data_IF_607122244862
#
_entry.id   IF_607122244862
#
_cell.length_a   1.000
_cell.length_b   1.000
_cell.length_c   1.000
_cell.angle_alpha   90.00
_cell.angle_beta   90.00
_cell.angle_gamma   90.00
#
_symmetry.space_group_name_H-M   'P 1'
#
loop_
_entity.id
_entity.type
_entity.pdbx_description
1 polymer ?
#
# COMPACT_ATOMS: atom_id res chain seq x y z
N UNK A 1 17.34 -30.03 6.58
CA UNK A 1 17.86 -28.74 7.25
C UNK A 1 17.10 -27.43 7.80
N UNK A 2 16.46 -27.44 8.42
CA UNK A 2 15.97 -26.12 8.71
C UNK A 2 16.25 -24.82 8.87
N UNK A 3 15.48 -24.41 7.83
CA UNK A 3 16.19 -22.80 7.45
C UNK A 3 15.97 -22.26 9.07
N UNK A 4 16.52 -21.22 9.22
CA UNK A 4 16.49 -20.47 10.30
C UNK A 4 15.10 -19.25 9.89
N UNK A 5 14.04 -19.27 10.69
CA UNK A 5 13.13 -18.81 10.93
C UNK A 5 13.47 -17.24 9.94
N UNK A 6 14.45 -16.48 10.15
CA UNK A 6 14.51 -15.29 9.30
C UNK A 6 15.01 -15.41 7.96
N UNK A 7 15.12 -16.72 7.29
CA UNK A 7 15.30 -16.99 5.77
C UNK A 7 13.98 -17.12 5.25
N UNK A 8 12.99 -17.66 6.05
CA UNK A 8 11.29 -17.45 5.58
C UNK A 8 10.85 -16.11 5.18
N UNK A 9 11.54 -14.82 6.28
CA UNK A 9 11.36 -13.41 5.32
C UNK A 9 11.86 -13.28 4.08
N UNK A 10 12.82 -13.80 4.13
CA UNK A 10 13.29 -13.76 2.30
C UNK A 10 12.97 -14.58 1.23
N UNK A 11 12.14 -15.35 1.56
CA UNK A 11 10.83 -15.85 0.43
C UNK A 11 10.30 -14.83 -0.10
N UNK A 12 10.58 -14.54 -1.50
CA UNK A 12 9.28 -14.16 -2.05
C UNK A 12 8.05 -15.14 -2.83
N UNK A 13 6.76 -13.98 -2.00
CA UNK A 13 5.91 -15.11 -2.02
C UNK A 13 5.41 -15.25 -3.58
N UNK A 14 5.74 -14.32 -4.55
CA UNK A 14 5.47 -14.78 -5.99
C UNK A 14 6.82 -14.40 -6.95
N UNK A 15 7.54 -15.48 -6.83
CA UNK A 15 9.04 -15.27 -7.66
C UNK A 15 8.96 -15.17 -8.91
N UNK A 16 9.56 -14.75 -9.35
CA UNK A 16 9.41 -14.11 -10.81
C UNK A 16 9.32 -15.32 -11.47
N UNK A 17 8.98 -15.17 -13.09
CA UNK A 17 8.07 -16.35 -14.00
C UNK A 17 9.63 -16.23 -14.85
N UNK A 18 10.41 -17.68 -14.72
CA UNK A 18 11.07 -17.64 -16.44
C UNK A 18 11.05 -17.10 -17.40
N UNK A 19 11.51 -16.87 -18.22
CA UNK A 19 11.25 -16.83 -20.08
C UNK A 19 10.35 -17.56 -20.46
N UNK A 20 10.29 -18.80 -20.40
CA UNK A 20 9.71 -20.35 -20.43
C UNK A 20 8.49 -20.07 -20.11
N UNK A 21 7.97 -19.89 -18.69
CA UNK A 21 6.91 -19.98 -18.19
C UNK A 21 6.46 -18.72 -18.58
N UNK A 22 6.71 -17.50 -18.49
CA UNK A 22 6.09 -16.64 -18.66
C UNK A 22 5.51 -16.50 -20.39
N UNK A 23 6.31 -17.08 -21.68
CA UNK A 23 5.46 -17.18 -22.78
C UNK A 23 4.38 -18.06 -22.69
N UNK A 24 4.46 -19.08 -21.45
CA UNK A 24 3.60 -20.09 -21.57
C UNK A 24 2.27 -19.75 -20.98
N UNK A 25 2.48 -18.92 -20.10
CA UNK A 25 1.22 -18.28 -19.12
C UNK A 25 0.84 -17.14 -20.20
N UNK A 26 1.48 -16.36 -20.90
CA UNK A 26 1.20 -15.47 -21.82
C UNK A 26 0.71 -15.89 -22.87
N UNK A 27 0.51 -17.17 -23.39
CA UNK A 27 -0.51 -18.24 -24.53
C UNK A 27 -1.58 -18.25 -23.68
N UNK A 28 -2.11 -18.28 -22.39
CA UNK A 28 -3.45 -18.40 -22.25
C UNK A 28 -4.22 -17.08 -22.34
N UNK A 29 -3.33 -15.92 -22.25
CA UNK A 29 -4.30 -14.69 -22.75
C UNK A 29 -5.30 -15.25 -23.95
N UNK A 30 -6.96 -14.24 -23.95
CA UNK A 30 -7.09 -15.10 -24.88
C UNK A 30 -7.30 -13.43 -25.99
N UNK A 31 -6.82 -12.28 -25.11
CA UNK A 31 -6.73 -11.19 -26.09
C UNK A 31 -8.10 -10.36 -25.90
N UNK A 32 -8.78 -10.45 -25.26
CA UNK A 32 -10.24 -9.77 -25.21
C UNK A 32 -10.14 -8.54 -25.73
N UNK A 33 -11.15 -8.53 -26.62
CA UNK A 33 -11.65 -7.20 -27.09
C UNK A 33 -12.65 -6.62 -25.93
N UNK A 34 -12.30 -5.42 -25.55
CA UNK A 34 -12.69 -4.63 -24.26
C UNK A 34 -12.53 -5.26 -23.05
N UNK A 35 -11.53 -5.61 -22.63
CA UNK A 35 -10.90 -6.68 -21.57
C UNK A 35 -11.38 -6.19 -20.64
N UNK A 36 -12.18 -6.90 -19.39
CA UNK A 36 -12.76 -6.79 -18.47
C UNK A 36 -11.68 -6.55 -17.03
N UNK A 37 -10.48 -7.09 -17.55
CA UNK A 37 -9.28 -7.24 -16.45
C UNK A 37 -8.72 -5.71 -16.93
N UNK A 38 -9.08 -5.14 -17.57
CA UNK A 38 -8.54 -3.51 -18.11
C UNK A 38 -9.28 -2.21 -17.17
N UNK A 39 -10.36 -2.38 -17.42
CA UNK A 39 -11.40 -2.16 -16.53
C UNK A 39 -11.43 -2.47 -15.19
N UNK A 40 -11.10 -3.00 -14.27
CA UNK A 40 -11.14 -3.78 -12.93
C UNK A 40 -9.23 -3.25 -12.72
N UNK A 41 -8.78 -2.68 -13.37
CA UNK A 41 -7.50 -2.51 -13.13
C UNK A 41 -7.30 -0.65 -12.86
N UNK A 42 -6.98 -0.11 -11.73
CA UNK A 42 -7.50 1.49 -11.30
C UNK A 42 -6.47 1.91 -12.23
N UNK A 43 -5.40 1.66 -12.96
CA UNK A 43 -4.48 2.51 -13.66
C UNK A 43 -4.68 2.58 -15.14
N UNK A 44 -5.52 1.52 -15.08
CA UNK A 44 -6.00 1.59 -16.66
C UNK A 44 -5.48 0.44 -17.92
N UNK A 45 -3.99 -0.18 -17.39
CA UNK A 45 -3.25 -0.63 -18.03
C UNK A 45 -3.67 -1.59 -19.12
N UNK A 46 -2.84 -1.52 -20.58
CA UNK A 46 -3.54 -2.33 -20.97
C UNK A 46 -2.68 -3.24 -21.33
N UNK A 47 -3.62 -4.31 -20.16
CA UNK A 47 -3.41 -5.88 -20.16
C UNK A 47 -3.42 -7.23 -21.25
N UNK A 48 -3.85 -6.69 -22.22
CA UNK A 48 -3.81 -7.47 -23.45
C UNK A 48 -2.65 -7.43 -23.99
N UNK A 49 -2.63 -6.20 -24.29
CA UNK A 49 -1.39 -5.50 -25.05
C UNK A 49 0.01 -5.75 -24.38
N UNK A 50 0.35 -5.51 -23.58
CA UNK A 50 1.30 -6.00 -22.73
C UNK A 50 1.60 -7.36 -22.99
N UNK A 51 0.83 -8.56 -22.24
CA UNK A 51 1.26 -10.02 -21.99
C UNK A 51 0.89 -10.38 -24.03
N UNK A 52 0.42 -9.80 -24.69
CA UNK A 52 1.12 -9.79 -26.23
C UNK A 52 2.41 -9.32 -26.51
N UNK A 53 2.86 -8.57 -26.07
CA UNK A 53 4.16 -8.08 -26.53
C UNK A 53 5.09 -9.26 -25.50
N UNK A 54 4.72 -9.43 -24.43
CA UNK A 54 5.81 -10.70 -23.91
C UNK A 54 5.11 -12.02 -24.81
N UNK A 55 4.16 -12.73 -25.27
CA UNK A 55 4.62 -13.80 -26.38
C UNK A 55 4.88 -13.23 -27.72
N UNK A 56 5.50 -12.15 -27.76
CA UNK A 56 6.32 -11.73 -28.80
C UNK A 56 8.07 -11.64 -28.60
N UNK A 57 8.27 -11.88 -27.50
CA UNK A 57 9.65 -11.94 -27.01
C UNK A 57 9.85 -10.50 -26.96
N UNK A 58 8.63 -9.37 -27.09
CA UNK A 58 9.17 -7.71 -27.18
C UNK A 58 9.06 -7.22 -25.36
N UNK A 59 9.86 -7.91 -24.19
CA UNK A 59 9.35 -7.64 -22.85
C UNK A 59 9.77 -6.23 -22.77
N UNK A 60 10.75 -5.53 -23.01
CA UNK A 60 10.48 -3.82 -23.11
C UNK A 60 9.74 -3.44 -23.36
N UNK A 61 8.90 -3.93 -24.54
CA UNK A 61 8.16 -3.35 -25.10
C UNK A 61 6.70 -3.57 -23.91
N UNK A 62 6.87 -4.21 -23.51
CA UNK A 62 5.81 -4.73 -22.67
C UNK A 62 5.69 -3.87 -21.02
N UNK A 63 6.89 -3.94 -21.06
CA UNK A 63 7.07 -3.09 -19.48
C UNK A 63 6.78 -1.15 -20.22
N UNK A 64 7.30 -1.18 -21.25
CA UNK A 64 6.73 0.16 -21.20
C UNK A 64 5.79 0.83 -21.21
N UNK A 65 4.57 -0.14 -21.79
CA UNK A 65 2.71 -0.27 -21.67
C UNK A 65 2.85 -0.61 -20.60
N UNK A 66 3.10 -1.10 -19.57
CA UNK A 66 2.98 -1.00 -18.06
C UNK A 66 3.15 0.07 -17.36
N UNK A 67 4.61 0.71 -17.84
CA UNK A 67 4.85 2.03 -17.02
C UNK A 67 4.33 3.15 -17.52
N UNK A 68 3.59 2.99 -18.54
CA UNK A 68 3.03 4.37 -19.13
C UNK A 68 1.83 4.50 -18.05
N UNK A 69 1.09 3.60 -18.01
CA UNK A 69 -0.48 3.69 -17.36
C UNK A 69 -0.03 3.61 -15.51
N UNK A 70 1.16 2.97 -15.26
CA UNK A 70 1.48 2.79 -13.84
C UNK A 70 2.96 2.81 -13.44
N UNK A 71 3.52 3.71 -12.98
CA UNK A 71 5.25 3.64 -12.60
C UNK A 71 5.83 3.22 -11.95
N UNK A 72 4.73 2.56 -10.80
CA UNK A 72 4.92 1.78 -9.86
C UNK A 72 4.52 0.50 -9.99
N UNK A 73 4.71 -0.21 -11.75
CA UNK A 73 4.31 -1.43 -12.04
C UNK A 73 5.03 -2.55 -11.53
N UNK A 74 5.98 -2.61 -10.91
CA UNK A 74 6.82 -3.20 -10.60
C UNK A 74 6.78 -3.99 -8.89
N UNK A 75 6.20 -2.74 -8.24
CA UNK A 75 5.69 -2.72 -6.47
C UNK A 75 4.48 -3.36 -6.76
N UNK A 76 3.69 -2.94 -8.10
CA UNK A 76 2.05 -3.32 -7.88
C UNK A 76 1.90 -4.80 -8.51
N UNK A 77 2.78 -5.47 -9.17
CA UNK A 77 2.81 -6.33 -9.74
C UNK A 77 3.33 -7.52 -8.58
N UNK A 78 3.61 -7.17 -7.16
CA UNK A 78 3.71 -7.86 -5.76
C UNK A 78 3.04 -7.68 -4.77
N UNK A 79 2.30 -6.67 -4.97
CA UNK A 79 1.15 -6.00 -3.70
C UNK A 79 -0.11 -6.06 -4.35
N UNK A 80 -0.69 -6.01 -5.43
CA UNK A 80 -1.78 -5.81 -6.05
C UNK A 80 -2.82 -7.13 -5.39
N UNK A 81 -3.88 -6.48 -5.11
CA UNK A 81 -4.75 -7.73 -4.46
C UNK A 81 -5.65 -8.40 -6.36
N UNK A 82 -4.93 -9.22 -6.66
CA UNK A 82 -4.89 -9.79 -8.57
C UNK A 82 -6.26 -10.36 -8.15
N UNK A 83 -6.74 -11.34 -7.14
CA UNK A 83 -8.12 -11.73 -7.13
C UNK A 83 -8.86 -10.86 -6.56
N UNK A 84 -8.90 -9.87 -6.30
CA UNK A 84 -10.24 -8.86 -6.41
C UNK A 84 -10.25 -7.83 -7.28
N UNK A 85 -9.12 -7.83 -8.28
CA UNK A 85 -8.70 -6.65 -9.12
C UNK A 85 -9.06 -7.56 -11.03
N UNK A 86 -7.83 -7.28 -11.29
CA UNK A 86 -7.78 -7.61 -12.64
C UNK A 86 -7.85 -9.29 -12.96
N UNK A 87 -7.38 -9.96 -12.54
CA UNK A 87 -7.38 -11.53 -12.36
C UNK A 87 -8.92 -11.66 -12.20
N UNK A 88 -9.33 -11.68 -11.20
CA UNK A 88 -10.54 -11.28 -10.73
C UNK A 88 -12.05 -11.78 -11.89
N UNK A 89 -11.69 -10.42 -12.67
CA UNK A 89 -12.70 -9.89 -14.31
C UNK A 89 -12.08 -11.21 -15.02
N UNK A 90 -10.98 -11.27 -15.01
CA UNK A 90 -10.72 -12.44 -16.03
C UNK A 90 -11.50 -13.61 -16.49
N UNK A 91 -11.68 -13.53 -18.30
CA UNK A 91 -13.00 -14.08 -18.79
C UNK A 91 -12.75 -15.74 -18.94
N UNK A 92 -11.43 -16.50 -18.31
CA UNK A 92 -10.67 -17.91 -18.47
C UNK A 92 -11.56 -17.97 -16.66
N UNK A 93 -11.43 -17.40 -15.68
CA UNK A 93 -12.80 -17.47 -14.65
C UNK A 93 -13.92 -18.24 -15.19
N UNK A 94 -14.73 -17.97 -16.09
CA UNK A 94 -15.82 -18.48 -16.54
C UNK A 94 -16.28 -20.09 -16.99
N UNK A 95 -14.94 -20.20 -17.28
CA UNK A 95 -14.61 -21.39 -18.38
C UNK A 95 -13.99 -22.46 -16.76
N UNK A 96 -12.79 -22.05 -16.53
CA UNK A 96 -11.81 -22.87 -15.50
C UNK A 96 -11.55 -22.45 -14.14
N UNK A 97 -12.19 -21.56 -13.99
CA UNK A 97 -12.03 -20.65 -12.70
C UNK A 97 -10.07 -20.80 -12.15
N UNK A 98 -9.35 -20.52 -13.70
CA UNK A 98 -8.08 -20.47 -13.28
C UNK A 98 -7.73 -18.85 -14.62
N UNK A 99 -7.57 -18.19 -14.15
CA UNK A 99 -7.15 -16.39 -14.68
C UNK A 99 -5.76 -16.68 -14.87
N UNK A 100 -5.28 -16.05 -16.10
CA UNK A 100 -4.12 -15.64 -16.40
C UNK A 100 -3.53 -14.58 -15.00
N UNK A 101 -2.28 -15.38 -14.90
CA UNK A 101 -1.52 -14.66 -13.75
C UNK A 101 -0.92 -12.97 -14.31
N UNK A 102 -2.00 -12.60 -14.45
CA UNK A 102 -1.55 -10.85 -14.92
C UNK A 102 -0.58 -10.43 -13.97
N UNK A 103 -0.69 -10.12 -12.38
CA UNK A 103 1.07 -10.20 -11.71
C UNK A 103 1.72 -10.21 -12.20
N UNK A 104 2.49 -11.50 -12.44
CA UNK A 104 3.22 -12.32 -12.64
C UNK A 104 3.86 -11.70 -13.94
N UNK A 105 3.03 -12.12 -14.72
CA UNK A 105 3.27 -11.30 -16.08
C UNK A 105 3.82 -10.01 -16.45
N UNK A 106 3.37 -9.18 -15.55
CA UNK A 106 3.85 -7.90 -15.00
C UNK A 106 5.24 -7.45 -14.59
N UNK A 107 5.17 -8.50 -13.79
CA UNK A 107 6.49 -8.24 -12.60
C UNK A 107 7.57 -8.57 -13.40
N UNK A 108 7.28 -10.25 -14.43
CA UNK A 108 8.37 -10.54 -15.31
C UNK A 108 8.68 -9.21 -16.39
N UNK A 109 7.85 -8.28 -16.89
CA UNK A 109 8.32 -7.11 -17.88
C UNK A 109 8.80 -6.11 -17.10
N UNK A 110 8.42 -5.63 -15.84
CA UNK A 110 8.78 -4.66 -15.02
C UNK A 110 10.29 -4.80 -14.53
N UNK A 111 10.61 -5.96 -13.75
CA UNK A 111 11.75 -6.38 -13.17
C UNK A 111 12.61 -6.49 -14.65
N UNK A 112 12.27 -7.22 -15.58
CA UNK A 112 13.58 -7.09 -17.00
C UNK A 112 13.64 -6.05 -17.28
N UNK A 113 12.22 -4.40 -17.15
CA UNK A 113 13.25 -3.07 -17.76
C UNK A 113 13.98 -2.49 -17.41
N UNK A 114 13.73 -2.53 -15.69
CA UNK A 114 14.73 -2.35 -14.63
C UNK A 114 15.86 -2.76 -14.53
N UNK A 115 15.93 -4.26 -14.77
CA UNK A 115 17.38 -4.82 -14.60
C UNK A 115 18.07 -4.22 -15.48
N UNK A 116 17.49 -3.56 -16.62
CA UNK A 116 18.45 -3.13 -18.12
C UNK A 116 18.95 -1.82 -17.75
N UNK A 117 18.55 -0.92 -16.64
CA UNK A 117 18.93 0.43 -16.07
C UNK A 117 18.41 0.90 -17.34
N UNK A 118 17.64 1.07 -18.23
CA UNK A 118 16.75 1.64 -19.01
C UNK A 118 15.71 2.88 -18.48
N UNK A 119 15.89 4.12 -18.69
CA UNK A 119 14.58 4.73 -18.52
C UNK A 119 13.91 5.31 -19.68
N UNK A 120 12.84 4.45 -20.01
CA UNK A 120 12.32 4.60 -21.34
C UNK A 120 11.47 5.72 -21.94
N UNK A 121 11.58 6.66 -20.74
CA UNK A 121 11.15 7.81 -20.68
C UNK A 121 11.97 9.34 -21.10
N UNK A 122 11.95 9.89 -21.53
CA UNK A 122 12.41 11.15 -22.17
C UNK A 122 11.67 11.87 -21.50
N UNK A 123 12.31 13.39 -20.46
CA UNK A 123 11.34 14.74 -20.37
C UNK A 123 11.02 15.57 -21.04
N UNK A 124 9.74 16.12 -21.45
CA UNK A 124 10.00 16.73 -22.37
C UNK A 124 11.21 18.18 -22.26
N UNK A 125 10.90 19.71 -22.68
CA UNK A 125 11.55 20.43 -22.67
C UNK A 125 11.70 21.28 -21.43
N UNK A 126 11.92 21.84 -20.74
CA UNK A 126 11.67 22.48 -19.34
C UNK A 126 10.42 23.60 -19.37
N UNK A 127 9.35 23.54 -18.58
CA UNK A 127 8.98 24.58 -18.83
C UNK A 127 9.00 26.13 -17.90
N UNK A 128 10.01 26.03 -17.46
CA UNK A 128 10.12 27.04 -15.71
C UNK A 128 9.00 26.87 -14.78
N UNK A 129 8.41 25.91 -14.47
CA UNK A 129 7.29 26.00 -14.28
C UNK A 129 7.75 24.68 -12.97
N UNK A 130 7.35 25.21 -11.36
CA UNK A 130 7.99 24.45 -9.98
C UNK A 130 6.63 24.10 -9.23
N UNK A 131 6.79 22.46 -8.88
CA UNK A 131 5.49 22.11 -8.46
C UNK A 131 6.19 21.19 -7.19
N UNK A 132 5.42 21.73 -6.09
CA UNK A 132 5.62 20.78 -4.49
C UNK A 132 4.76 19.13 -4.46
N UNK A 133 5.55 18.68 -4.25
CA UNK A 133 4.55 17.74 -3.81
C UNK A 133 4.91 16.91 -2.20
N UNK A 134 4.17 16.94 -1.48
CA UNK A 134 3.96 16.25 -0.33
C UNK A 134 3.76 14.90 0.07
N UNK A 135 4.93 14.43 0.18
CA UNK A 135 5.11 12.89 0.56
C UNK A 135 5.59 12.15 -0.46
N UNK A 136 6.47 10.97 -0.18
CA UNK A 136 7.20 10.52 -0.87
C UNK A 136 6.54 9.01 -1.26
N UNK A 137 5.54 8.79 -1.14
CA UNK A 137 4.46 7.61 -0.93
C UNK A 137 4.52 7.22 -2.68
N UNK A 138 3.39 6.17 -2.75
CA UNK A 138 2.78 5.78 -4.20
C UNK A 138 2.40 7.16 -5.24
N UNK A 139 1.18 7.50 -4.50
CA UNK A 139 0.75 9.08 -5.18
C UNK A 139 1.61 10.05 -5.45
N UNK A 140 2.51 10.19 -4.45
CA UNK A 140 3.78 11.32 -4.91
C UNK A 140 4.35 10.93 -5.98
N UNK A 141 5.02 10.02 -5.88
CA UNK A 141 5.80 9.44 -6.45
C UNK A 141 5.74 9.30 -7.92
N UNK A 142 4.48 9.20 -8.57
CA UNK A 142 3.44 9.05 -9.75
C UNK A 142 3.04 10.45 -9.80
N UNK A 143 2.87 11.51 -9.35
CA UNK A 143 2.76 12.37 -9.61
C UNK A 143 4.04 13.22 -10.10
N UNK A 144 4.93 13.01 -9.41
CA UNK A 144 6.27 13.88 -9.71
C UNK A 144 7.13 12.83 -10.84
N UNK A 145 6.89 12.15 -11.20
CA UNK A 145 6.99 11.35 -12.20
C UNK A 145 6.73 11.90 -13.75
N UNK A 146 5.20 12.07 -13.29
CA UNK A 146 4.46 12.51 -14.59
C UNK A 146 4.38 13.77 -15.17
N UNK A 147 4.74 14.81 -13.74
CA UNK A 147 5.24 16.43 -13.80
C UNK A 147 6.81 16.38 -14.70
N UNK A 148 7.45 15.53 -14.02
CA UNK A 148 8.79 15.64 -14.46
C UNK A 148 9.25 15.27 -15.60
N UNK A 149 7.99 13.90 -16.48
CA UNK A 149 8.42 13.79 -18.07
C UNK A 149 7.46 14.90 -18.71
N UNK A 150 7.08 16.24 -18.63
CA UNK A 150 6.11 17.37 -18.72
C UNK A 150 6.96 18.43 -18.68
N UNK A 151 8.05 18.22 -18.11
CA UNK A 151 9.05 19.00 -18.30
C UNK A 151 9.22 20.52 -16.93
N UNK A 152 8.56 20.17 -15.84
CA UNK A 152 8.04 20.51 -14.91
C UNK A 152 9.56 20.31 -13.37
N UNK A 153 9.20 21.05 -13.10
CA UNK A 153 10.61 21.31 -11.62
C UNK A 153 9.56 20.68 -11.07
N UNK A 154 10.05 19.44 -9.67
CA UNK A 154 9.48 18.93 -8.92
C UNK A 154 10.42 18.78 -7.80
N UNK A 155 9.49 19.38 -6.09
CA UNK A 155 10.78 18.55 -5.26
C UNK A 155 9.54 18.27 -4.63
N UNK A 156 9.74 17.06 -3.82
CA UNK A 156 9.19 16.03 -3.26
C UNK A 156 9.56 16.75 -1.55
N UNK A 157 8.73 17.09 -0.46
CA UNK A 157 8.52 17.21 0.70
C UNK A 157 8.32 15.92 1.52
N UNK A 158 9.05 15.10 2.27
CA UNK A 158 8.68 13.84 2.67
C UNK A 158 9.25 14.29 4.20
N UNK A 159 8.41 13.42 4.66
CA UNK A 159 8.74 13.73 6.24
C UNK A 159 9.81 12.99 6.71
N UNK A 160 9.90 11.38 6.69
CA UNK A 160 10.62 9.95 7.20
C UNK A 160 12.00 10.11 6.18
N UNK A 161 13.12 9.22 6.85
CA UNK A 161 14.64 9.38 5.74
C UNK A 161 14.77 8.79 4.54
N UNK A 162 13.88 7.69 4.06
CA UNK A 162 13.35 7.29 2.95
C UNK A 162 12.14 7.55 2.14
N UNK A 163 12.34 7.30 0.56
CA UNK A 163 11.40 7.74 0.10
C UNK A 163 10.09 6.30 -0.30
N UNK A 164 8.92 6.23 -0.42
CA UNK A 164 8.34 4.70 -0.94
C UNK A 164 7.41 4.88 -0.08
N UNK A 165 7.20 5.41 0.96
CA UNK A 165 5.79 5.30 1.97
C UNK A 165 5.37 4.21 2.40
N UNK A 166 4.31 3.47 2.35
CA UNK A 166 4.09 2.46 3.04
C UNK A 166 4.55 0.79 2.07
N UNK A 167 5.16 1.40 0.75
CA UNK A 167 5.76 0.66 -0.06
C UNK A 167 6.85 0.61 0.43
N UNK A 168 7.72 1.00 1.16
CA UNK A 168 9.11 0.88 2.13
C UNK A 168 8.62 0.75 3.29
N UNK A 169 7.61 1.40 4.20
CA UNK A 169 7.52 1.33 5.43
C UNK A 169 6.49 0.08 5.69
N UNK A 170 5.34 -0.01 5.07
CA UNK A 170 4.12 -0.84 5.90
C UNK A 170 3.55 -1.93 4.85
N UNK A 171 4.64 -2.28 3.70
CA UNK A 171 4.02 -4.02 3.29
C UNK A 171 4.71 -4.78 3.82
N UNK A 172 4.07 -6.13 3.86
CA UNK A 172 5.07 -7.26 4.38
C UNK A 172 6.29 -7.42 3.74
N UNK A 173 7.41 -7.88 4.40
CA UNK A 173 8.86 -7.85 4.03
C UNK A 173 8.94 -9.08 2.41
N UNK A 174 8.08 -9.99 2.69
CA UNK A 174 7.86 -11.55 2.13
C UNK A 174 7.40 -11.32 0.55
N UNK A 175 6.76 -9.94 0.71
CA UNK A 175 5.84 -9.71 -0.72
C UNK A 175 6.96 -8.92 -1.21
N UNK A 176 8.01 -8.33 -0.55
CA UNK A 176 8.93 -7.28 -1.25
C UNK A 176 10.35 -7.27 -0.48
N UNK A 177 10.75 -8.49 -1.43
CA UNK A 177 12.60 -8.98 -0.80
C UNK A 177 13.12 -7.82 -1.84
N UNK A 178 14.51 -8.22 -1.42
CA UNK A 178 15.42 -7.54 -2.11
C UNK A 178 15.40 -5.69 -2.25
N UNK A 179 15.52 -5.48 -1.48
CA UNK A 179 14.92 -3.69 -0.98
C UNK A 179 14.34 -3.37 -2.15
N UNK A 180 13.24 -4.01 -3.01
CA UNK A 180 12.93 -3.80 -4.12
C UNK A 180 11.82 -1.95 -3.82
N UNK A 181 11.53 -2.10 -3.18
CA UNK A 181 10.92 -0.64 -2.67
C UNK A 181 11.67 0.69 -3.25
N UNK A 182 13.13 0.54 -3.03
CA UNK A 182 13.88 2.02 -2.66
C UNK A 182 14.60 1.77 -4.39
N UNK A 183 14.85 0.46 -4.87
CA UNK A 183 15.29 0.31 -6.25
C UNK A 183 13.97 0.65 -7.01
N UNK A 184 12.68 0.69 -7.07
CA UNK A 184 11.92 0.87 -7.69
C UNK A 184 11.84 2.53 -7.85
N UNK A 185 12.14 3.22 -6.54
CA UNK A 185 11.87 4.80 -6.08
C UNK A 185 13.37 5.21 -7.03
N UNK A 186 14.17 4.14 -7.19
CA UNK A 186 15.43 4.96 -7.85
C UNK A 186 15.49 4.90 -9.09
N UNK A 187 15.02 3.38 -9.55
CA UNK A 187 14.63 3.63 -10.77
C UNK A 187 13.96 4.72 -11.43
N UNK A 188 12.36 4.91 -10.63
CA UNK A 188 11.47 6.14 -11.16
C UNK A 188 12.15 7.62 -11.06
N UNK A 189 13.43 8.27 -9.70
CA UNK A 189 13.56 9.25 -10.18
C UNK A 189 14.67 9.28 -10.85
N UNK A 190 15.60 8.24 -11.98
CA UNK A 190 16.34 8.61 -12.99
C UNK A 190 15.95 8.87 -14.08
N UNK A 191 14.71 9.58 -13.85
CA UNK A 191 14.29 10.19 -15.25
C UNK A 191 14.44 11.78 -15.13
N UNK A 192 15.10 12.11 -14.00
CA UNK A 192 15.36 13.38 -13.81
C UNK A 192 14.39 14.56 -13.28
N UNK A 193 14.56 16.05 -13.12
CA UNK A 193 13.68 16.68 -12.80
C UNK A 193 13.15 16.73 -11.28
N UNK A 194 13.33 15.42 -10.71
CA UNK A 194 12.85 15.61 -9.43
C UNK A 194 13.56 15.67 -8.09
N UNK A 195 13.41 16.55 -7.31
CA UNK A 195 14.42 16.55 -6.16
C UNK A 195 13.71 16.44 -4.78
N UNK A 196 13.92 14.95 -3.86
CA UNK A 196 13.93 14.63 -3.07
C UNK A 196 14.28 15.21 -1.67
N UNK A 197 13.25 15.91 -1.20
CA UNK A 197 13.76 16.44 0.40
C UNK A 197 12.91 16.03 1.67
N UNK A 198 14.08 15.28 2.36
CA UNK A 198 13.96 14.33 3.48
C UNK A 198 13.76 15.46 4.81
N UNK A 199 12.87 14.72 5.85
CA UNK A 199 13.13 15.44 7.26
C UNK A 199 12.09 16.80 6.86
N UNK A 200 11.24 16.59 5.78
CA UNK A 200 10.03 17.56 5.49
C UNK A 200 8.95 17.24 5.78
N UNK A 201 8.27 17.19 7.35
CA UNK A 201 6.73 17.62 7.13
C UNK A 201 6.01 19.26 7.45
N UNK A 202 4.89 18.79 6.48
CA UNK A 202 3.74 19.65 7.09
C UNK A 202 3.31 19.89 8.11
N UNK A 203 3.33 21.24 8.38
CA UNK A 203 2.82 21.81 9.86
C UNK A 203 3.88 21.73 10.49
N UNK A 204 4.77 21.14 10.46
CA UNK A 204 6.17 21.20 11.48
C UNK A 204 7.25 21.75 10.93
N UNK A 205 8.25 21.77 8.97
CA UNK A 205 8.91 22.34 9.19
C UNK A 205 8.49 23.08 7.64
N UNK A 206 7.33 23.41 7.55
CA UNK A 206 6.85 24.44 6.59
C UNK A 206 5.23 24.23 6.53
N UNK A 207 4.17 25.57 6.21
CA UNK A 207 3.00 25.69 6.05
C UNK A 207 2.71 25.46 4.60
N UNK A 208 1.12 25.58 4.80
CA UNK A 208 0.21 25.42 3.07
C UNK A 208 0.88 27.03 2.79
N UNK A 209 0.52 27.98 3.30
CA UNK A 209 0.89 28.77 2.52
C UNK A 209 1.97 29.46 2.09
N UNK A 210 3.32 29.01 2.95
CA UNK A 210 4.76 28.94 2.35
C UNK A 210 4.80 27.80 0.73
N UNK A 211 4.16 27.30 0.92
CA UNK A 211 3.79 26.15 -0.46
C UNK A 211 3.08 26.57 -1.53
N UNK A 212 2.16 27.39 -1.67
CA UNK A 212 1.62 28.63 -2.33
C UNK A 212 2.15 29.07 -3.16
N UNK A 213 3.07 30.08 -1.48
CA UNK A 213 3.97 31.11 -2.27
C UNK A 213 5.21 30.59 -3.46
N UNK A 214 5.46 30.01 -2.79
CA UNK A 214 7.23 29.34 -3.41
C UNK A 214 6.88 28.90 -4.52
N UNK A 215 5.89 27.89 -5.09
CA UNK A 215 5.18 27.53 -5.83
C UNK A 215 4.36 26.85 -6.39
N UNK A 216 4.45 26.95 -7.58
CA UNK A 216 3.19 27.02 -8.91
C UNK A 216 1.88 26.43 -9.11
N UNK A 217 1.81 24.95 -7.97
CA UNK A 217 0.96 24.16 -7.58
C UNK A 217 1.97 23.55 -6.69
N UNK A 218 0.94 22.66 -5.93
CA UNK A 218 0.61 21.61 -4.48
C UNK A 218 0.52 20.51 -4.88
N UNK A 219 0.40 19.45 -4.59
CA UNK A 219 0.28 18.10 -4.59
C UNK A 219 0.38 17.12 -3.04
N UNK A 220 -0.75 16.95 -2.62
CA UNK A 220 -1.04 16.36 -0.91
C UNK A 220 -0.81 14.82 -1.39
N UNK A 221 0.63 14.24 -1.14
CA UNK A 221 -0.35 12.65 -0.97
C UNK A 221 0.71 11.98 -0.13
N UNK A 222 -0.01 12.33 1.48
CA UNK A 222 0.77 12.11 2.59
C UNK A 222 0.55 10.50 3.05
N UNK A 223 -0.31 10.64 2.34
CA UNK A 223 -1.36 9.30 3.20
C UNK A 223 -1.85 9.55 4.32
N UNK A 224 -1.45 8.52 5.63
CA UNK A 224 -2.73 8.27 6.60
C UNK A 224 -1.50 8.41 7.77
N UNK A 225 -1.02 9.04 8.40
CA UNK A 225 0.10 9.60 9.40
C UNK A 225 -0.35 8.71 10.66
N UNK A 226 -1.09 8.62 10.85
CA UNK A 226 -2.07 8.46 12.36
C UNK A 226 -3.08 6.60 12.04
N UNK A 227 -2.41 5.80 13.61
CA UNK A 227 -3.74 5.04 13.86
C UNK A 227 -4.53 4.93 14.54
N UNK A 228 -5.84 4.35 14.01
CA UNK A 228 -6.72 4.16 15.39
C UNK A 228 -6.31 3.48 16.91
N UNK A 229 -7.05 3.82 17.86
CA UNK A 229 -6.91 3.52 18.98
C UNK A 229 -8.15 2.56 19.40
N UNK A 230 -7.76 1.38 20.10
CA UNK A 230 -8.84 0.07 20.25
C UNK A 230 -10.11 1.38 21.47
N UNK A 231 -9.40 2.30 22.48
CA UNK A 231 -10.57 2.68 23.41
C UNK A 231 -10.66 1.69 24.38
N UNK A 232 -9.71 0.54 24.60
CA UNK A 232 -10.55 -0.21 26.00
C UNK A 232 -9.04 0.28 27.28
N UNK A 233 -9.42 -0.75 28.42
CA UNK A 233 -8.87 -0.94 29.50
C UNK A 233 -7.24 -1.32 28.81
N UNK A 234 -6.45 -1.01 29.55
CA UNK A 234 -5.08 -1.95 29.38
C UNK A 234 -4.28 -1.33 28.11
N UNK A 235 -4.74 -0.97 27.05
CA UNK A 235 -4.36 -0.50 25.70
C UNK A 235 -2.71 -0.18 25.78
N UNK A 236 -2.87 1.07 26.60
CA UNK A 236 -0.95 1.10 27.35
C UNK A 236 -0.26 0.40 27.72
N UNK A 237 -0.58 -1.15 27.91
CA UNK A 237 0.15 -1.48 28.28
C UNK A 237 1.60 -2.27 27.83
N UNK A 238 2.89 -2.68 28.53
CA UNK A 238 4.06 -3.14 27.42
C UNK A 238 3.73 -4.48 26.65
N UNK A 239 4.00 -4.62 25.44
CA UNK A 239 3.93 -5.53 24.35
C UNK A 239 2.35 -5.33 23.75
N UNK A 240 1.90 -4.15 23.86
CA UNK A 240 0.56 -3.73 23.00
C UNK A 240 0.95 -2.71 22.17
N UNK A 241 1.33 -3.46 20.72
CA UNK A 241 1.62 -2.20 19.46
C UNK A 241 0.47 -1.88 18.77
N UNK A 242 0.70 -0.80 18.08
CA UNK A 242 0.62 -0.77 16.38
C UNK A 242 1.08 -1.61 15.48
N UNK A 243 0.33 -2.66 14.35
CA UNK A 243 0.79 -3.53 13.38
C UNK A 243 1.39 -3.06 12.61
N UNK A 244 1.34 -1.70 12.10
CA UNK A 244 2.25 -0.79 11.01
C UNK A 244 3.83 -0.61 11.99
N UNK A 245 3.85 -0.02 12.90
CA UNK A 245 5.28 0.03 13.63
C UNK A 245 6.02 -1.17 13.92
N UNK A 246 5.34 -2.04 14.63
CA UNK A 246 5.41 -3.86 13.95
C UNK A 246 6.18 -3.54 12.55
N UNK A 247 5.80 -3.94 11.53
CA UNK A 247 6.30 -3.99 10.09
C UNK A 247 7.36 -3.17 9.87
N UNK A 248 6.98 -1.68 10.42
CA UNK A 248 8.27 -0.72 10.23
C UNK A 248 9.34 -1.18 10.88
N UNK A 249 9.12 -1.34 11.75
CA UNK A 249 10.14 -1.63 12.61
C UNK A 249 10.97 -3.41 11.84
N UNK A 250 10.27 -4.14 11.90
CA UNK A 250 11.02 -5.20 11.16
C UNK A 250 11.88 -5.11 9.86
N UNK A 251 10.89 -4.41 8.77
CA UNK A 251 11.33 -3.90 7.85
C UNK A 251 12.64 -3.12 7.96
N UNK A 252 12.96 -1.91 8.93
CA UNK A 252 13.87 -1.07 9.20
C UNK A 252 15.29 -1.82 9.91
N UNK A 253 14.53 -2.74 10.81
CA UNK A 253 16.02 -3.86 11.43
C UNK A 253 17.39 -4.07 10.77
N UNK A 254 18.42 -3.55 11.01
CA UNK A 254 19.36 -4.04 10.79
C UNK A 254 19.53 -5.91 11.34
N UNK A 255 19.32 -5.97 12.17
CA UNK A 255 19.43 -7.40 12.81
C UNK A 255 18.04 -7.89 13.15
N UNK A 256 17.18 -8.54 12.47
CA UNK A 256 16.32 -9.32 13.26
C UNK A 256 15.98 -10.12 14.49
N UNK A 257 17.24 -10.10 15.12
CA UNK A 257 16.94 -10.89 16.58
C UNK A 257 16.77 -9.97 17.24
N UNK A 258 17.18 -8.61 16.82
CA UNK A 258 16.58 -7.40 18.29
C UNK A 258 15.00 -7.37 18.12
N UNK A 259 14.23 -7.97 17.58
CA UNK A 259 12.85 -7.65 16.91
C UNK A 259 12.61 -8.50 18.40
N UNK A 260 11.21 -8.08 19.05
CA UNK A 260 10.38 -8.33 20.29
C UNK A 260 9.38 -9.96 19.65
N UNK A 261 9.72 -10.66 19.73
CA UNK A 261 8.93 -11.76 19.20
C UNK A 261 8.19 -12.37 20.58
N UNK A 262 6.48 -12.26 21.16
CA UNK A 262 6.13 -12.73 21.74
C UNK A 262 5.69 -15.04 21.51
N UNK A 263 5.92 -15.36 22.66
CA UNK A 263 5.46 -16.66 22.40
C UNK A 263 3.88 -17.11 22.05
N UNK A 264 3.22 -16.11 22.11
CA UNK A 264 2.00 -15.60 22.05
C UNK A 264 1.34 -14.32 21.92
N UNK A 265 1.03 -14.46 20.59
CA UNK A 265 0.41 -12.90 20.01
C UNK A 265 -0.75 -12.92 19.60
N UNK A 266 -1.59 -12.04 19.90
CA UNK A 266 -3.07 -11.75 19.28
C UNK A 266 -2.96 -10.36 18.45
N UNK A 267 -3.36 -10.74 17.37
CA UNK A 267 -3.25 -9.66 16.37
C UNK A 267 -4.89 -9.37 16.13
N UNK A 268 -5.32 -7.77 16.35
CA UNK A 268 -6.38 -7.48 16.45
C UNK A 268 -7.35 -6.97 15.30
N UNK A 269 -7.87 -7.46 14.16
CA UNK A 269 -8.05 -6.43 13.15
C UNK A 269 -8.74 -8.00 11.67
N UNK A 270 -9.08 -7.54 10.61
CA UNK A 270 -9.46 -8.14 9.65
C UNK A 270 -9.13 -8.21 8.10
N UNK A 271 -8.16 -7.03 8.29
CA UNK A 271 -7.89 -6.20 6.90
C UNK A 271 -6.13 -6.56 6.44
N UNK A 272 -5.67 -6.26 5.56
CA UNK A 272 -4.18 -6.98 4.69
C UNK A 272 -3.02 -6.61 6.06
N UNK A 273 -3.15 -5.79 6.72
CA UNK A 273 -2.12 -5.08 7.73
C UNK A 273 -2.56 -6.11 8.65
N UNK A 274 -3.39 -6.42 9.31
CA UNK A 274 -3.81 -7.70 10.51
C UNK A 274 -2.97 -9.03 9.86
N UNK A 275 -3.41 -9.67 8.53
CA UNK A 275 -2.54 -11.00 7.63
C UNK A 275 -1.24 -10.54 7.61
N UNK A 276 -0.73 -9.64 7.33
CA UNK A 276 0.41 -9.13 6.60
C UNK A 276 1.57 -9.19 8.64
N UNK A 277 1.18 -8.52 9.41
CA UNK A 277 1.62 -8.64 10.64
C UNK A 277 1.79 -10.17 11.22
N UNK A 278 0.46 -10.66 11.55
CA UNK A 278 0.28 -12.04 11.71
C UNK A 278 1.16 -13.12 11.09
N UNK A 279 0.92 -13.05 9.72
CA UNK A 279 2.29 -13.80 9.00
C UNK A 279 3.46 -13.54 9.59
N UNK A 280 4.32 -12.80 9.72
CA UNK A 280 5.34 -11.99 9.58
C UNK A 280 5.47 -12.42 11.20
N UNK A 281 5.11 -12.54 11.94
CA UNK A 281 5.42 -12.48 13.52
C UNK A 281 5.36 -14.04 13.81
N UNK A 282 4.65 -14.91 12.93
CA UNK A 282 4.84 -16.28 12.53
C UNK A 282 5.80 -16.52 12.33
N UNK A 283 6.30 -16.11 10.56
CA UNK A 283 7.92 -16.28 10.20
C UNK A 283 9.19 -16.20 11.37
N UNK A 284 8.80 -14.77 11.88
CA UNK A 284 9.69 -14.66 13.15
C UNK A 284 10.11 -15.81 14.19
N UNK A 285 9.28 -16.58 14.13
CA UNK A 285 9.59 -17.59 15.37
C UNK A 285 8.15 -17.45 16.23
N UNK A 286 7.27 -16.85 16.37
CA UNK A 286 6.24 -17.11 17.42
C UNK A 286 5.92 -18.16 17.76
N UNK A 287 5.47 -18.92 18.44
CA UNK A 287 4.84 -20.11 18.56
C UNK A 287 3.26 -20.42 18.84
N UNK A 288 2.07 -19.04 18.99
CA UNK A 288 0.83 -19.22 18.62
C UNK A 288 0.76 -17.46 18.12
N UNK A 289 0.08 -17.96 17.27
CA UNK A 289 -0.39 -16.52 16.50
C UNK A 289 -1.90 -16.37 16.30
N UNK A 290 -2.38 -15.67 17.51
CA UNK A 290 -4.14 -15.53 16.81
C UNK A 290 -4.61 -14.31 16.60
N UNK A 291 -5.26 -14.29 15.36
CA UNK A 291 -6.17 -13.07 14.50
C UNK A 291 -7.55 -13.01 14.98
N UNK A 292 -7.13 -12.00 15.93
CA UNK A 292 -8.93 -12.09 16.28
C UNK A 292 -9.91 -10.92 15.26
N UNK A 293 -11.06 -11.46 15.17
CA UNK A 293 -11.63 -10.45 14.18
C UNK A 293 -13.25 -10.60 14.82
N UNK A 294 -13.69 -9.09 15.00
CA UNK A 294 -14.92 -9.05 15.74
C UNK A 294 -16.36 -9.64 14.55
N UNK A 295 -16.08 -9.46 13.58
CA UNK A 295 -17.02 -10.16 12.77
C UNK A 295 -17.22 -12.00 11.91
N UNK A 296 -17.61 -12.03 11.23
CA UNK A 296 -17.35 -13.07 10.52
C UNK A 296 -16.70 -13.24 9.66
N UNK A 297 -15.81 -14.00 8.71
CA UNK A 297 -15.08 -14.44 7.92
C UNK A 297 -15.56 -13.48 5.99
N UNK A 298 -16.57 -13.47 6.17
CA UNK A 298 -17.00 -13.23 5.01
C UNK A 298 -17.25 -11.61 5.31
N UNK A 299 -16.98 -10.66 5.85
CA UNK A 299 -16.67 -9.65 6.54
C UNK A 299 -15.53 -8.74 6.84
N UNK A 300 -14.31 -10.11 6.25
CA UNK A 300 -12.95 -9.73 6.20
C UNK A 300 -12.79 -8.71 5.12
N UNK A 301 -11.73 -7.44 5.65
CA UNK A 301 -11.75 -6.53 4.18
C UNK A 301 -10.75 -7.91 3.67
N UNK A 302 -9.83 -8.21 4.41
CA UNK A 302 -8.68 -9.14 3.48
C UNK A 302 -9.39 -10.38 2.76
N UNK A 303 -8.49 -10.34 1.51
CA UNK A 303 -8.98 -11.72 0.48
C UNK A 303 -8.89 -12.45 1.23
N UNK A 304 -9.70 -13.75 0.26
CA UNK A 304 -10.00 -15.05 0.40
C UNK A 304 -8.17 -15.54 0.14
N UNK A 305 -7.16 -14.99 -0.54
CA UNK A 305 -6.36 -15.51 -0.56
C UNK A 305 -4.98 -15.51 0.28
N UNK A 306 -5.48 -14.10 1.02
CA UNK A 306 -4.31 -13.41 2.13
C UNK A 306 -4.97 -14.13 3.26
N UNK A 307 -6.35 -14.34 3.29
CA UNK A 307 -6.83 -15.35 4.66
C UNK A 307 -6.37 -16.81 4.58
N UNK A 308 -5.85 -17.42 3.25
CA UNK A 308 -5.69 -18.71 3.44
C UNK A 308 -4.14 -18.80 3.30
N UNK A 309 -3.18 -17.51 2.80
CA UNK A 309 -2.10 -17.44 3.62
C UNK A 309 -1.38 -17.54 4.46
N UNK A 310 -2.61 -16.50 5.16
CA UNK A 310 -2.28 -17.08 7.12
C UNK A 310 -2.42 -18.27 7.62
N UNK A 311 -3.09 -18.91 7.48
CA UNK A 311 -3.45 -20.56 7.61
C UNK A 311 -2.59 -21.20 7.30
N UNK A 312 -2.15 -21.08 6.32
CA UNK A 312 -0.72 -22.03 5.72
C UNK A 312 0.04 -21.79 6.58
N UNK A 313 0.69 -20.60 6.95
CA UNK A 313 1.53 -19.72 7.73
C UNK A 313 1.14 -20.44 9.12
N UNK A 314 0.40 -21.16 9.50
CA UNK A 314 -0.07 -21.22 11.01
C UNK A 314 -0.80 -20.34 11.85
N UNK A 315 -1.23 -19.64 11.06
CA UNK A 315 -2.06 -18.36 11.70
C UNK A 315 -3.48 -18.99 12.65
N UNK A 316 -3.74 -18.62 13.30
CA UNK A 316 -5.02 -19.04 14.11
C UNK A 316 -6.13 -18.23 13.85
N UNK A 317 -7.30 -17.87 12.92
CA UNK A 317 -8.20 -17.20 12.62
C UNK A 317 -8.71 -17.42 13.36
N UNK A 318 -9.54 -16.54 14.60
CA UNK A 318 -10.43 -16.81 15.67
C UNK A 318 -12.00 -15.57 14.94
N UNK A 319 -12.60 -15.77 14.49
CA UNK A 319 -14.22 -14.62 14.28
C UNK A 319 -15.36 -14.56 15.17
N UNK A 320 -15.35 -13.74 15.46
CA UNK A 320 -16.87 -13.30 16.26
C UNK A 320 -16.22 -12.67 17.38
N UNK A 321 -15.07 -12.38 17.61
CA UNK A 321 -14.35 -11.59 19.04
C UNK A 321 -14.25 -10.43 18.59
N UNK A 322 -14.69 -9.67 19.79
CA UNK A 322 -14.45 -7.94 20.01
C UNK A 322 -13.85 -8.19 21.36
N UNK A 323 -12.49 -7.61 21.16
CA UNK A 323 -11.50 -7.08 22.35
C UNK A 323 -12.75 -6.11 23.46
N UNK A 324 -12.63 -6.14 24.50
CA UNK A 324 -13.12 -5.39 25.84
C UNK A 324 -12.04 -4.88 27.05
N UNK A 325 -11.10 -5.48 26.85
CA UNK A 325 -9.85 -4.97 27.59
C UNK A 325 -8.43 -5.72 27.14
N UNK A 326 -7.44 -5.23 27.28
CA UNK A 326 -6.47 -5.95 27.56
C UNK A 326 -5.73 -5.89 29.25
N UNK A 327 -5.48 -7.31 29.16
CA UNK A 327 -4.96 -7.28 30.72
C UNK A 327 -3.98 -7.80 30.88
N UNK A 328 -3.24 -7.51 32.04
CA UNK A 328 -1.69 -7.38 32.16
C UNK A 328 -1.39 -7.65 34.06
N UNK A 329 -0.35 -8.20 34.03
CA UNK A 329 0.53 -8.24 34.97
C UNK A 329 1.83 -7.37 34.87
N UNK A 330 1.98 -7.03 36.34
CA UNK A 330 3.09 -5.79 36.47
C UNK A 330 3.63 -4.99 35.11
N UNK A 331 2.40 -3.91 34.86
CA UNK A 331 2.65 -3.25 33.37
C UNK A 331 2.54 -4.16 31.71
N UNK A 332 2.58 -5.24 31.67
CA UNK A 332 2.85 -5.79 30.22
C UNK A 332 1.68 -6.80 30.29
N UNK A 333 1.68 -6.78 29.04
CA UNK A 333 0.15 -7.76 28.45
C UNK A 333 0.12 -9.15 29.35
N UNK A 334 -1.02 -9.69 29.39
CA UNK A 334 -0.85 -11.63 29.77
C UNK A 334 -2.09 -11.59 28.81
N UNK A 335 -2.85 -11.07 28.70
CA UNK A 335 -4.43 -11.90 27.61
C UNK A 335 -4.97 -10.64 27.31
N UNK A 336 -6.22 -11.09 26.29
CA UNK A 336 -7.55 -10.24 26.32
C UNK A 336 -8.76 -10.82 26.87
N UNK A 337 -9.20 -9.97 27.05
CA UNK A 337 -10.75 -10.33 27.27
C UNK A 337 -11.65 -9.82 26.02
N UNK A 338 -12.28 -10.82 25.47
CA UNK A 338 -13.14 -10.73 24.18
C UNK A 338 -14.71 -11.00 24.79
N UNK A 339 -15.45 -9.97 24.16
CA UNK A 339 -17.46 -10.36 24.24
C UNK A 339 -17.11 -11.32 22.57
N UNK A 340 -17.40 -12.45 22.43
CA UNK A 340 -18.58 -13.28 21.80
C UNK A 340 -19.55 -12.19 20.82
N UNK A 341 -19.39 -11.82 19.87
CA UNK A 341 -20.24 -11.35 19.02
C UNK A 341 -20.98 -12.09 17.90
N UNK A 342 -22.35 -11.72 17.66
CA UNK A 342 -22.96 -12.70 16.57
C UNK A 342 -23.81 -11.60 15.61
N UNK A 343 -24.51 -12.13 14.58
CA UNK A 343 -25.38 -11.52 13.70
C UNK A 343 -26.81 -11.89 14.15
N UNK A 344 -27.46 -11.07 14.90
CA UNK A 344 -29.03 -11.27 15.42
C UNK A 344 -29.54 -10.75 14.46
N UNK A 345 -30.29 -11.27 13.38
CA UNK A 345 -32.15 -10.05 13.16
C UNK A 345 -31.31 -9.24 11.89
N UNK A 346 -30.19 -10.02 11.75
CA UNK A 346 -29.69 -8.34 10.25
C UNK A 346 -28.54 -7.76 11.42
N UNK A 347 -28.83 -7.47 12.52
CA UNK A 347 -27.60 -7.00 13.25
C UNK A 347 -26.60 -7.26 14.55
N UNK A 348 -25.57 -6.59 14.04
CA UNK A 348 -24.65 -7.15 15.08
C UNK A 348 -24.79 -6.42 16.67
N UNK A 349 -24.25 -7.17 16.98
CA UNK A 349 -24.31 -7.21 18.65
C UNK A 349 -23.15 -7.95 19.44
N UNK A 350 -22.75 -8.13 20.67
CA UNK A 350 -22.07 -8.92 21.19
C UNK A 350 -23.20 -9.76 22.39
N UNK A 351 -23.10 -11.25 22.49
CA UNK A 351 -24.01 -11.94 22.93
C UNK A 351 -24.21 -12.20 24.39
N UNK A 352 -23.30 -11.52 25.20
CA UNK A 352 -22.84 -11.42 26.40
C UNK A 352 -21.86 -12.39 27.23
N UNK A 353 -21.54 -12.96 25.87
CA UNK A 353 -20.36 -14.34 26.53
C UNK A 353 -19.18 -13.40 26.27
N UNK A 354 -18.19 -13.77 27.69
CA UNK A 354 -16.63 -13.62 27.59
C UNK A 354 -15.59 -14.82 27.41
N UNK A 355 -14.96 -14.22 27.01
CA UNK A 355 -13.59 -15.38 26.90
C UNK A 355 -12.50 -14.51 27.12
N UNK A 356 -11.54 -15.14 27.55
CA UNK A 356 -9.22 -14.71 27.68
C UNK A 356 -9.12 -15.62 26.85
N UNK A 357 -7.81 -14.62 26.18
CA UNK A 357 -6.78 -15.51 25.37
C UNK A 357 -5.61 -14.97 25.94
N UNK A 358 -4.81 -16.26 26.47
CA UNK A 358 -3.70 -15.90 27.20
C UNK A 358 -2.86 -15.25 25.85
N UNK A 359 -1.95 -13.75 25.99
CA UNK A 359 -0.67 -13.64 24.81
C UNK A 359 -0.06 -12.35 25.73
N UNK A 360 1.12 -12.77 24.98
CA UNK A 360 2.45 -11.73 25.81
C UNK A 360 2.61 -10.47 25.24
N UNK A 361 1.77 -10.75 23.84
CA UNK A 361 1.97 -9.41 22.96
C UNK A 361 0.91 -9.33 22.16
N UNK A 362 0.16 -8.20 22.04
CA UNK A 362 -0.97 -7.87 21.07
C UNK A 362 -0.64 -7.26 19.76
N UNK A 363 -1.21 -7.12 19.09
CA UNK A 363 -0.65 -6.01 17.59
C UNK A 363 -2.03 -5.79 17.05
N UNK A 364 -2.14 -4.54 17.14
CA UNK A 364 -3.37 -3.48 16.67
C UNK A 364 -3.08 -2.99 15.30
N UNK A 365 -4.27 -3.95 14.08
CA UNK A 365 -4.43 -3.60 13.00
C UNK A 365 -5.80 -3.17 12.74
N UNK A 366 -6.47 -2.14 13.15
CA UNK A 366 -7.41 -1.46 13.26
C UNK A 366 -8.11 0.09 12.49
N UNK A 367 -6.87 0.16 11.13
CA UNK A 367 -6.87 1.04 10.07
C UNK A 367 -6.27 2.20 10.92
N UNK A 368 -5.85 3.24 9.73
CA UNK A 368 -4.86 4.43 9.93
C UNK A 368 -6.27 5.49 9.97
N UNK A 369 -5.79 6.81 10.28
CA UNK A 369 -6.46 7.80 10.20
C UNK A 369 -5.66 8.75 9.54
N UNK A 370 -6.35 9.97 8.86
CA UNK A 370 -5.54 11.32 9.04
C UNK A 370 -5.23 12.48 9.83
N UNK A 371 -3.69 12.57 9.90
CA UNK A 371 -3.55 13.62 10.87
C UNK A 371 -4.06 15.14 11.14
N UNK A 372 -4.73 14.96 11.80
CA UNK A 372 -5.44 16.62 11.71
C UNK A 372 -4.26 18.11 11.98
N UNK A 373 -3.41 17.44 12.53
CA UNK A 373 -2.15 18.76 12.81
C UNK A 373 -2.13 19.69 11.60
N UNK A 374 -2.57 19.29 10.48
CA UNK A 374 -2.76 19.90 9.33
C UNK A 374 -3.63 20.88 9.43
N UNK A 375 -4.85 20.91 9.78
CA UNK A 375 -5.55 21.94 10.01
C UNK A 375 -5.32 23.17 10.77
N UNK A 376 -4.54 23.45 11.83
CA UNK A 376 -4.36 24.12 12.53
C UNK A 376 -2.78 24.55 11.60
N UNK A 377 -2.35 24.03 10.98
CA UNK A 377 -0.52 24.58 10.24
C UNK A 377 -1.43 25.98 8.66
N UNK A 378 -3.03 25.78 8.51
CA UNK A 378 -3.24 27.05 7.36
C UNK A 378 -4.37 28.20 7.67
N UNK A 379 -3.57 29.32 7.50
CA UNK A 379 -4.47 30.58 7.50
C UNK A 379 -5.81 30.48 6.29
N UNK A 380 -6.78 31.31 6.30
CA UNK A 380 -8.01 31.94 5.73
C UNK A 380 -8.30 31.15 4.46
N UNK A 381 -7.41 30.01 3.43
CA UNK A 381 -7.83 28.85 2.28
C UNK A 381 -7.67 28.11 3.05
N UNK A 382 -8.66 26.89 3.45
CA UNK A 382 -8.58 25.75 4.41
C UNK A 382 -9.08 24.76 3.19
N UNK A 383 -8.29 23.98 2.97
CA UNK A 383 -8.63 22.57 2.07
C UNK A 383 -9.84 21.56 3.03
N UNK A 384 -10.71 21.53 2.21
CA UNK A 384 -11.89 21.06 2.89
C UNK A 384 -11.79 19.56 3.42
N UNK A 385 -12.01 19.26 4.73
CA UNK A 385 -12.13 17.76 5.20
C UNK A 385 -13.57 16.85 5.37
N UNK A 386 -13.24 15.86 5.04
CA UNK A 386 -14.86 15.31 6.01
C UNK A 386 -14.19 13.77 6.13
N UNK A 387 -14.92 13.75 7.21
CA UNK A 387 -14.40 12.45 8.23
C UNK A 387 -13.22 12.65 8.47
N UNK A 388 -12.21 13.81 8.42
CA UNK A 388 -10.62 13.63 8.90
C UNK A 388 -9.78 12.84 7.44
N UNK A 389 -10.38 13.41 6.13
CA UNK A 389 -10.24 13.14 5.19
C UNK A 389 -9.86 14.33 3.94
N UNK A 390 -9.30 14.47 2.92
CA UNK A 390 -9.23 15.65 2.05
C UNK A 390 -9.96 15.45 1.02
N UNK A 391 -11.34 16.16 0.77
CA UNK A 391 -12.06 16.50 -0.15
C UNK A 391 -11.11 16.49 -1.80
N UNK A 392 -11.79 16.07 -2.40
CA UNK A 392 -11.21 16.12 -3.90
C UNK A 392 -11.87 16.14 -5.21
N UNK A 393 -12.06 16.62 -6.16
CA UNK A 393 -13.01 16.01 -7.14
C UNK A 393 -11.85 15.01 -8.25
N UNK A 394 -12.65 14.85 -9.57
CA UNK A 394 -12.48 13.73 -10.30
C UNK A 394 -10.92 14.18 -11.14
N UNK A 395 -10.37 15.42 -10.96
CA UNK A 395 -9.33 15.74 -11.52
C UNK A 395 -8.66 16.01 -10.10
N UNK A 396 -8.78 15.39 -9.16
CA UNK A 396 -7.78 15.48 -7.66
C UNK A 396 -7.63 17.09 -7.24
N UNK A 397 -8.53 17.75 -7.55
CA UNK A 397 -8.43 19.22 -7.23
C UNK A 397 -8.84 19.33 -5.94
N UNK A 398 -8.54 20.04 -4.64
CA UNK A 398 -9.17 20.53 -3.70
C UNK A 398 -9.83 21.68 -3.49
N UNK A 399 -10.39 22.21 -2.42
CA UNK A 399 -11.02 23.81 -2.79
C UNK A 399 -10.37 24.68 -2.47
N UNK A 400 -8.75 24.64 -2.82
CA UNK A 400 -7.74 25.87 -3.12
C UNK A 400 -7.49 25.57 -4.71
N UNK A 401 -7.36 26.34 -5.36
CA UNK A 401 -6.96 26.28 -6.34
C UNK A 401 -5.32 26.18 -7.07
N UNK A 402 -4.79 26.15 -6.29
CA UNK A 402 -3.48 25.95 -6.43
C UNK A 402 -3.18 24.57 -5.76
N UNK A 403 -3.93 23.54 -4.92
CA UNK A 403 -3.75 22.21 -4.31
C UNK A 403 -4.61 21.34 -4.64
N UNK A 404 -3.93 20.19 -5.20
CA UNK A 404 -4.46 18.60 -5.43
C UNK A 404 -3.91 17.96 -4.35
N UNK A 405 -4.81 17.03 -4.19
CA UNK A 405 -4.10 15.67 -3.28
C UNK A 405 -4.94 14.58 -3.87
N UNK A 406 -4.25 13.34 -3.16
CA UNK A 406 -4.69 12.02 -4.07
C UNK A 406 -3.44 10.41 -3.31
N UNK A 407 -4.24 9.41 -3.11
CA UNK A 407 -3.86 8.49 -2.43
C UNK A 407 -5.05 8.39 -0.86
N UNK A 408 -4.37 7.20 0.43
CA UNK A 408 -5.42 7.33 1.27
C UNK A 408 -5.63 8.77 2.15
N UNK A 409 -4.90 9.97 1.98
CA UNK A 409 -5.67 10.85 2.38
C UNK A 409 -6.61 10.99 1.91
N UNK A 410 -7.43 11.02 0.65
CA UNK A 410 -8.42 11.94 -0.16
C UNK A 410 -9.53 10.95 0.64
N UNK A 411 -10.41 11.30 0.78
CA UNK A 411 -12.16 10.87 0.66
C UNK A 411 -12.40 9.90 -0.25
N UNK A 412 -12.89 8.49 0.61
CA UNK A 412 -12.69 7.30 -0.58
C UNK A 412 -11.53 6.66 -1.11
N UNK A 413 -10.43 7.26 -0.58
CA UNK A 413 -9.00 6.22 -0.65
C UNK A 413 -9.04 5.10 -0.49
N UNK A 414 -8.37 4.27 -1.47
CA UNK A 414 -9.02 2.44 -1.44
C UNK A 414 -8.04 1.67 -0.27
N UNK A 415 -6.52 2.27 0.19
CA UNK A 415 -5.59 1.72 0.84
C UNK A 415 -4.96 1.05 0.21
N UNK A 416 -4.72 1.14 -1.23
CA UNK A 416 -4.02 0.70 -2.29
C UNK A 416 -3.07 0.91 -3.09
N UNK A 417 -2.41 0.78 -3.33
CA UNK A 417 -0.61 1.23 -3.99
C UNK A 417 -1.03 1.62 -5.27
N UNK A 418 -1.68 0.84 -6.26
CA UNK A 418 -2.55 1.05 -7.27
C UNK A 418 -3.45 2.35 -7.35
N UNK A 419 -4.19 2.15 -6.52
CA UNK A 419 -5.53 3.33 -6.57
C UNK A 419 -4.43 4.79 -5.85
N UNK A 420 -3.31 4.42 -5.24
CA UNK A 420 -2.68 5.38 -4.82
C UNK A 420 -2.05 6.10 -6.07
N UNK A 421 -1.09 5.20 -7.18
CA UNK A 421 -0.53 5.80 -8.23
C UNK A 421 -1.41 6.21 -9.37
N UNK A 422 -2.75 5.88 -9.24
CA UNK A 422 -3.46 6.61 -10.28
C UNK A 422 -4.32 7.93 -9.99
N UNK A 423 -4.53 7.94 -8.50
CA UNK A 423 -5.00 9.31 -8.05
C UNK A 423 -3.53 10.07 -8.36
N UNK A 424 -2.10 10.17 -8.20
CA UNK A 424 -0.78 10.91 -7.92
C UNK A 424 -0.95 11.14 -10.26
N UNK A 425 -1.40 10.20 -10.72
CA UNK A 425 -1.21 9.95 -12.16
C UNK A 425 -2.84 11.15 -13.30
N UNK A 426 -3.66 10.65 -11.89
CA UNK A 426 -4.59 12.18 -12.55
C UNK A 426 -4.18 13.60 -12.35
N UNK A 427 -3.75 13.32 -10.53
CA UNK A 427 -3.42 14.92 -10.31
C UNK A 427 -2.18 15.95 -11.30
N UNK A 428 -1.30 15.10 -12.02
CA UNK A 428 -0.41 15.36 -12.48
C UNK A 428 -1.13 15.78 -13.98
N UNK A 429 -2.07 15.08 -14.54
CA UNK A 429 -2.37 15.93 -15.58
C UNK A 429 -3.27 16.97 -15.46
N UNK A 430 -3.79 17.27 -14.47
CA UNK A 430 -4.75 17.98 -14.02
C UNK A 430 -3.97 19.32 -13.61
N UNK A 431 -2.78 18.84 -12.69
CA UNK A 431 -1.75 20.14 -12.62
C UNK A 431 -0.90 20.32 -14.36
N UNK A 432 -0.77 19.64 -15.17
CA UNK A 432 -0.47 19.98 -16.49
C UNK A 432 -0.83 20.85 -17.42
N UNK A 433 -2.22 20.79 -17.28
CA UNK A 433 -3.01 21.39 -17.81
C UNK A 433 -3.46 22.82 -17.46
N UNK A 434 -3.73 22.77 -16.39
CA UNK A 434 -3.73 24.03 -15.74
C UNK A 434 -2.27 24.98 -15.64
N UNK A 435 -1.22 24.59 -15.56
CA UNK A 435 -0.01 25.13 -15.52
C UNK A 435 0.38 25.37 -17.14
N UNK A 436 -0.07 24.73 -18.11
CA UNK A 436 0.33 24.59 -20.02
C UNK A 436 -0.91 25.73 -20.13
N UNK A 437 -1.58 26.23 -19.38
CA UNK A 437 -2.82 27.47 -20.10
C UNK A 437 -2.27 28.69 -19.82
N UNK A 438 -1.60 29.17 -18.38
CA UNK A 438 -0.72 30.27 -18.45
C UNK A 438 0.54 30.41 -18.79
#
# INVERSE_FOLDING_TARGET
MVSSNHELLQQDLHPPLSRHEATVESDRCYFCYDAPCVTACPTGIDIPLFIRQISTDNVSGSARTIFNENILGGMCARVCPTETLCEQACVRNTAEDNPVRIGELQRYSTDHLMETGQQPFTPAASTGRKVAVVGAGPAGLACAHRLALYGHAVDILEARPKPGGLDEYGIAAYKTVDDFAQREVSYILSIGGIDVLHGKALGEDFTMDELKRDYDAVFLGMGLGAVNQLGIEGEELDGVDDAIDFIEELRQADDLSTLEVGAATIVIGGGMTAIDAAVQNKMLGCEEVTLAYRRGVEFMNASPFEQDLAKVNGVVVRNWLQPLRVIGENGRVSGVEFARTAVEDGRFGVTGETLILPCDRVLKAIGQKFDDSINSASGEATVVFEKGRIVVDADRRTSDEKVWAGGDCVVGGEDLTVAAVQDGKLAAESIHSMLAKG
#
